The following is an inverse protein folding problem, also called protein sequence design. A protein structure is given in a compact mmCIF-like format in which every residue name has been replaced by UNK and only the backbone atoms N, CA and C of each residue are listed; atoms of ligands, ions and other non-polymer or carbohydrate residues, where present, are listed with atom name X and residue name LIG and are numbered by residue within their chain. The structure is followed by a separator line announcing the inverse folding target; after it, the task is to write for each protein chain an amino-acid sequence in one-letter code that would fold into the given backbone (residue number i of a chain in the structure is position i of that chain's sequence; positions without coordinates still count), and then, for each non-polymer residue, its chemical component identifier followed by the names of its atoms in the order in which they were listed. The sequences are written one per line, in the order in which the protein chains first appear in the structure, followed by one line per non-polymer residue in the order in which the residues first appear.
data_IF_856477710107
#
_entry.id   IF_856477710107
#
_cell.length_a   1.000
_cell.length_b   1.000
_cell.length_c   1.000
_cell.angle_alpha   90.00
_cell.angle_beta   90.00
_cell.angle_gamma   90.00
#
_symmetry.space_group_name_H-M   'P 1'
#
loop_
_entity.id
_entity.type
_entity.pdbx_description
1 polymer ?
#
# COMPACT_ATOMS: atom_id res chain seq x y z
N UNK A 1 -20.26 -7.86 -7.44
CA UNK A 1 -19.74 -8.21 -8.15
C UNK A 1 -18.56 -8.16 -6.42
N UNK A 2 -17.42 -9.20 -6.42
CA UNK A 2 -16.51 -9.60 -4.96
C UNK A 2 -15.75 -7.81 -5.27
N UNK A 3 -15.18 -7.38 -3.74
CA UNK A 3 -14.84 -5.97 -3.49
C UNK A 3 -13.45 -6.77 -3.12
N UNK A 4 -12.23 -6.37 -3.50
CA UNK A 4 -11.07 -6.50 -3.02
C UNK A 4 -10.14 -5.64 -3.06
N UNK A 5 -9.03 -5.44 -1.90
CA UNK A 5 -7.89 -4.29 -1.42
C UNK A 5 -7.02 -4.78 -1.80
N UNK A 6 -5.76 -4.01 -3.00
CA UNK A 6 -4.60 -4.07 -3.13
C UNK A 6 -3.77 -2.84 -2.38
N UNK A 7 -2.97 -3.23 -1.77
CA UNK A 7 -1.77 -2.53 -0.82
C UNK A 7 -0.54 -2.96 -1.73
N UNK A 8 -0.32 -1.67 -1.79
CA UNK A 8 1.29 -1.40 -2.43
C UNK A 8 2.44 -0.71 -1.77
N UNK A 9 3.15 -1.46 -1.31
CA UNK A 9 4.28 -1.38 -0.04
C UNK A 9 5.48 -1.40 -1.32
N UNK A 10 6.13 0.23 -1.23
CA UNK A 10 7.36 0.45 -2.34
C UNK A 10 8.78 0.10 -1.67
N UNK A 11 8.89 -0.68 -0.67
CA UNK A 11 10.31 -1.17 0.12
C UNK A 11 10.77 -1.91 -0.03
N UNK A 12 11.65 -2.25 -0.55
CA UNK A 12 12.70 -3.51 -0.32
C UNK A 12 13.99 -3.32 0.75
N UNK A 13 14.49 -4.86 1.54
CA UNK A 13 15.67 -4.20 2.07
C UNK A 13 16.67 -4.04 0.91
N UNK A 14 16.89 -4.85 0.34
CA UNK A 14 17.81 -4.03 -1.31
C UNK A 14 16.72 -3.99 -2.47
N UNK A 15 17.19 -3.20 -3.10
CA UNK A 15 16.67 -3.46 -5.49
C UNK A 15 17.83 -4.32 -5.73
N UNK A 16 16.83 -5.44 -5.95
CA UNK A 16 17.73 -6.49 -7.42
C UNK A 16 18.11 -5.65 -8.42
N UNK A 17 19.57 -5.79 -8.98
CA UNK A 17 19.61 -5.19 -10.46
C UNK A 17 18.40 -5.85 -11.92
N UNK A 18 18.28 -6.71 -11.33
CA UNK A 18 16.54 -6.89 -12.47
C UNK A 18 15.21 -6.38 -11.73
N UNK A 19 15.09 -6.13 -10.68
CA UNK A 19 13.58 -5.74 -9.92
C UNK A 19 13.24 -4.61 -10.66
N UNK A 20 11.97 -5.10 -11.56
CA UNK A 20 11.43 -4.48 -12.45
C UNK A 20 9.89 -3.73 -11.62
N UNK A 21 9.42 -4.19 -10.03
CA UNK A 21 8.66 -3.84 -9.38
C UNK A 21 8.79 -2.29 -8.55
N UNK A 22 8.01 -1.77 -8.97
CA UNK A 22 7.88 -0.44 -8.53
C UNK A 22 8.07 -0.55 -6.60
N UNK A 23 9.22 0.09 -6.41
CA UNK A 23 9.89 -0.17 -4.84
C UNK A 23 11.19 0.18 -5.51
N UNK A 24 11.86 0.88 -3.64
CA UNK A 24 12.77 1.27 -3.73
C UNK A 24 13.98 0.50 -2.60
N UNK A 25 14.73 0.46 -2.67
CA UNK A 25 15.82 0.43 -1.55
C UNK A 25 15.69 1.33 -0.19
N UNK A 26 14.76 0.37 0.71
CA UNK A 26 14.71 1.06 2.12
C UNK A 26 15.96 1.98 2.68
N UNK A 27 15.60 3.17 2.97
CA UNK A 27 16.76 4.42 3.39
C UNK A 27 17.37 3.73 4.53
N UNK A 28 18.49 3.90 4.67
CA UNK A 28 19.19 3.77 5.88
C UNK A 28 18.83 4.23 7.22
N UNK A 29 18.25 5.32 7.52
CA UNK A 29 17.43 5.94 8.09
C UNK A 29 16.38 5.87 8.65
N UNK A 30 15.70 4.28 7.70
CA UNK A 30 14.25 3.79 8.15
C UNK A 30 13.39 3.84 7.34
N UNK A 31 12.21 3.12 6.78
CA UNK A 31 11.33 3.80 6.33
C UNK A 31 10.16 4.43 7.14
N UNK A 32 9.43 5.56 6.44
CA UNK A 32 8.60 6.39 7.32
C UNK A 32 7.21 5.71 7.81
N UNK A 33 7.10 4.01 8.32
CA UNK A 33 5.90 3.37 8.43
C UNK A 33 4.21 4.21 8.93
N UNK A 34 4.93 5.02 9.66
CA UNK A 34 3.84 5.92 10.63
C UNK A 34 3.14 6.65 9.31
N UNK A 35 3.88 7.46 8.76
CA UNK A 35 3.40 8.64 8.00
C UNK A 35 2.76 7.89 6.93
N UNK A 36 3.36 6.47 6.30
CA UNK A 36 2.99 5.84 4.57
C UNK A 36 1.22 5.37 5.20
N UNK A 37 1.28 4.61 6.89
CA UNK A 37 -0.39 4.09 7.05
C UNK A 37 -0.85 5.11 7.18
N UNK A 38 -0.61 6.46 7.56
CA UNK A 38 -1.31 7.36 8.18
C UNK A 38 -1.56 8.11 6.48
N UNK A 39 -1.07 8.27 5.40
CA UNK A 39 -1.43 8.68 4.03
C UNK A 39 -2.39 7.24 3.65
N UNK A 40 -2.08 6.11 3.45
CA UNK A 40 -2.90 5.23 3.38
C UNK A 40 -4.46 5.22 3.96
N UNK A 41 -4.46 5.51 5.12
CA UNK A 41 -5.67 5.92 6.03
C UNK A 41 -6.47 6.92 5.27
N UNK A 42 -6.11 8.48 5.37
CA UNK A 42 -6.57 9.33 4.56
C UNK A 42 -6.92 8.93 3.30
N UNK A 43 -6.14 8.39 2.32
CA UNK A 43 -6.84 7.94 1.27
C UNK A 43 -7.88 6.97 1.09
N UNK A 44 -7.67 6.23 2.40
CA UNK A 44 -8.80 5.06 2.02
C UNK A 44 -10.20 5.74 2.77
N UNK A 45 -10.09 6.68 3.57
CA UNK A 45 -11.25 7.45 4.17
C UNK A 45 -11.87 8.11 2.45
N UNK A 46 -11.19 8.78 1.86
CA UNK A 46 -11.50 9.92 0.56
C UNK A 46 -12.44 8.73 -0.34
N UNK A 47 -12.15 7.33 -0.30
CA UNK A 47 -12.55 6.54 -1.28
C UNK A 47 -13.91 5.54 -0.75
N UNK A 48 -14.21 5.75 0.72
CA UNK A 48 -14.78 5.21 1.49
C UNK A 48 -16.31 5.21 1.05
N UNK A 49 -16.90 6.56 0.53
CA UNK A 49 -18.11 6.59 0.15
C UNK A 49 -18.35 5.64 -1.50
N UNK A 50 -17.26 5.47 -2.26
CA UNK A 50 -17.20 4.76 -2.95
C UNK A 50 -18.06 3.53 -3.15
N UNK A 51 -17.34 2.65 -1.32
CA UNK A 51 -17.45 1.11 -1.59
C UNK A 51 -18.39 1.18 0.15
N UNK A 52 -18.79 2.11 0.56
CA UNK A 52 -19.55 1.73 1.89
C UNK A 52 -20.29 0.52 1.54
N UNK A 53 -20.39 -0.38 2.77
CA UNK A 53 -21.70 -1.45 2.61
C UNK A 53 -21.20 -2.72 2.18
N UNK A 54 -19.69 -2.40 1.51
CA UNK A 54 -19.38 -3.78 0.54
C UNK A 54 -18.30 -4.63 1.30
N UNK A 55 -18.77 -5.91 1.63
CA UNK A 55 -17.75 -6.61 2.16
C UNK A 55 -16.66 -6.81 1.22
N UNK A 56 -15.06 -6.66 1.93
CA UNK A 56 -13.94 -7.12 1.19
C UNK A 56 -14.17 -8.71 0.82
N UNK A 57 -13.76 -9.79 0.15
CA UNK A 57 -13.36 -10.38 -0.46
C UNK A 57 -11.98 -11.02 -0.87
N UNK A 58 -11.39 -11.56 -0.61
CA UNK A 58 -9.66 -11.94 -1.10
C UNK A 58 -10.12 -13.00 -1.86
N UNK A 59 -9.78 -13.42 -2.80
CA UNK A 59 -9.62 -15.01 -3.09
C UNK A 59 -7.97 -15.13 -2.82
#
# INVERSE_FOLDING_TARGET
MPLALYVHLPWCVRKCPYCDFNSHARDPAGVPERAYVSALLEDLETELPLVWGRRVSSV
#
